data_IF_409814672802
#
_entry.id   IF_409814672802
#
_cell.length_a   1.000
_cell.length_b   1.000
_cell.length_c   1.000
_cell.angle_alpha   90.00
_cell.angle_beta   90.00
_cell.angle_gamma   90.00
#
_symmetry.space_group_name_H-M   'P 1'
#
loop_
_entity.id
_entity.type
_entity.pdbx_description
1 polymer ?
#
# COMPACT_ATOMS: atom_id res chain seq x y z
N UNK A 1 -1.88 11.24 31.97
CA UNK A 1 -1.62 10.66 30.64
C UNK A 1 -2.37 9.66 29.25
N UNK A 2 -2.94 10.90 28.68
CA UNK A 2 -3.89 10.23 27.18
C UNK A 2 -3.23 9.39 26.20
N UNK A 3 -3.91 8.22 26.23
CA UNK A 3 -3.30 7.28 25.73
C UNK A 3 -3.47 7.65 23.80
N UNK A 4 -2.39 7.45 23.61
CA UNK A 4 -2.43 7.65 21.84
C UNK A 4 -3.71 7.01 21.49
N UNK A 5 -4.60 7.05 20.70
CA UNK A 5 -5.62 6.84 20.11
C UNK A 5 -5.27 5.69 18.84
N UNK A 6 -5.62 4.37 19.29
CA UNK A 6 -5.32 3.54 18.55
C UNK A 6 -6.02 3.77 17.25
N UNK A 7 -5.31 4.32 15.90
CA UNK A 7 -5.63 4.65 15.03
C UNK A 7 -5.76 2.78 14.33
N UNK A 8 -6.97 2.79 13.32
CA UNK A 8 -7.41 1.36 12.80
C UNK A 8 -6.49 1.42 11.72
N UNK A 9 -5.27 0.78 11.91
CA UNK A 9 -4.54 0.08 10.93
C UNK A 9 -5.18 -1.32 9.97
N UNK A 10 -4.78 -1.77 9.28
CA UNK A 10 -4.99 -2.84 8.14
C UNK A 10 -3.73 -3.16 8.49
N UNK A 11 -4.08 -4.20 9.29
CA UNK A 11 -2.30 -4.99 9.35
C UNK A 11 -2.08 -5.97 7.93
N UNK A 12 -1.30 -5.64 7.51
CA UNK A 12 -0.51 -6.49 5.95
C UNK A 12 0.51 -7.27 6.59
N UNK A 13 -0.17 -8.57 6.80
CA UNK A 13 0.91 -9.66 7.39
C UNK A 13 1.42 -10.82 6.21
N UNK A 14 2.72 -10.37 5.98
CA UNK A 14 2.95 -11.85 5.47
C UNK A 14 4.99 -12.44 5.99
N UNK A 15 4.79 -13.38 5.98
CA UNK A 15 5.77 -14.49 6.70
C UNK A 15 6.66 -14.43 5.41
N UNK A 16 8.06 -13.32 5.76
CA UNK A 16 9.16 -13.75 4.79
C UNK A 16 10.35 -14.84 5.38
N UNK A 17 10.82 -15.70 4.88
CA UNK A 17 12.00 -16.13 5.02
C UNK A 17 12.83 -15.45 4.03
N UNK A 18 13.66 -14.39 4.31
CA UNK A 18 15.10 -14.37 3.80
C UNK A 18 16.18 -15.32 4.44
N UNK A 19 16.65 -15.23 3.86
CA UNK A 19 17.96 -15.70 4.45
C UNK A 19 18.74 -15.02 5.73
N UNK A 20 18.04 -15.54 6.70
CA UNK A 20 18.36 -14.76 8.27
C UNK A 20 17.54 -13.84 8.98
N UNK A 21 17.19 -14.56 9.62
CA UNK A 21 16.04 -13.78 10.75
C UNK A 21 15.04 -13.25 10.31
N UNK A 22 13.71 -13.87 10.87
CA UNK A 22 12.58 -13.39 11.54
C UNK A 22 11.59 -12.80 10.31
N UNK A 23 10.08 -13.26 10.40
CA UNK A 23 8.58 -12.45 9.81
C UNK A 23 8.57 -11.27 9.82
N UNK A 24 9.02 -10.13 9.36
CA UNK A 24 8.55 -8.49 9.54
C UNK A 24 6.88 -8.47 9.57
N UNK A 25 6.64 -7.76 10.12
CA UNK A 25 5.48 -7.07 9.43
C UNK A 25 5.17 -6.22 9.70
N UNK A 26 4.12 -5.23 8.95
CA UNK A 26 4.48 -4.16 8.05
C UNK A 26 2.60 -3.57 8.83
N UNK A 27 2.15 -2.64 8.51
CA UNK A 27 0.93 -2.12 9.27
C UNK A 27 0.61 -1.12 7.98
N UNK A 28 -0.75 -1.11 7.45
CA UNK A 28 -0.98 -0.13 6.59
C UNK A 28 -2.44 1.13 6.96
N UNK A 29 -2.13 1.97 7.21
CA UNK A 29 -2.97 2.89 7.34
C UNK A 29 -3.66 3.73 6.55
N UNK A 30 -4.93 3.39 6.42
CA UNK A 30 -6.04 3.63 5.00
C UNK A 30 -7.35 3.81 5.89
N UNK A 31 -8.06 5.02 6.47
CA UNK A 31 -8.84 5.40 7.06
C UNK A 31 -10.41 4.86 6.43
N UNK A 32 -10.06 5.41 5.03
CA UNK A 32 -10.93 4.93 3.87
C UNK A 32 -11.07 3.35 3.76
N UNK A 33 -11.09 2.59 4.08
CA UNK A 33 -11.08 0.89 4.35
C UNK A 33 -11.91 0.61 5.48
N UNK A 34 -11.91 1.87 6.70
CA UNK A 34 -12.62 1.88 8.05
C UNK A 34 -14.45 1.29 7.29
N UNK A 35 -14.55 0.40 8.45
CA UNK A 35 -16.16 -0.30 7.83
C UNK A 35 -15.85 -1.17 6.64
N UNK A 36 -15.23 -0.92 5.71
CA UNK A 36 -15.62 -1.77 4.98
C UNK A 36 -15.35 -3.66 4.71
N UNK A 37 -14.82 -3.86 6.00
CA UNK A 37 -14.64 -5.29 6.25
C UNK A 37 -13.53 -5.92 5.61
N UNK A 38 -14.05 -7.28 4.85
CA UNK A 38 -12.74 -7.69 4.13
C UNK A 38 -13.13 -7.51 2.63
N UNK A 39 -13.74 -6.57 2.33
CA UNK A 39 -14.18 -6.33 0.83
C UNK A 39 -13.30 -5.25 0.91
N UNK A 40 -12.27 -4.54 1.45
CA UNK A 40 -11.70 -3.07 1.25
C UNK A 40 -10.78 -3.38 -0.15
N UNK A 41 -10.33 -4.21 -0.68
CA UNK A 41 -9.50 -4.45 -2.08
C UNK A 41 -10.15 -3.88 -3.01
N UNK A 42 -11.54 -3.81 -3.03
CA UNK A 42 -12.80 -4.22 -4.10
C UNK A 42 -13.59 -3.02 -4.33
N UNK A 43 -13.89 -2.83 -3.12
CA UNK A 43 -15.10 -1.21 -2.38
C UNK A 43 -14.27 -0.08 -2.50
N UNK A 44 -12.66 -0.11 -2.00
CA UNK A 44 -11.51 0.93 -1.74
C UNK A 44 -11.52 2.12 -3.31
N UNK A 45 -11.79 1.35 -4.14
CA UNK A 45 -11.53 1.82 -5.44
C UNK A 45 -12.84 2.69 -6.15
N UNK A 46 -14.03 2.51 -5.80
CA UNK A 46 -15.45 3.15 -5.87
C UNK A 46 -15.47 4.50 -5.62
N UNK A 47 -16.09 5.30 -6.59
CA UNK A 47 -16.19 6.82 -6.30
C UNK A 47 -17.29 6.76 -5.31
N UNK A 48 -17.15 6.58 -4.38
CA UNK A 48 -18.02 6.63 -2.70
C UNK A 48 -17.19 7.27 -1.50
N UNK A 49 -15.88 7.77 -1.76
CA UNK A 49 -15.08 8.69 -1.11
C UNK A 49 -14.15 9.12 -1.40
N UNK A 50 -13.39 10.22 -0.57
CA UNK A 50 -12.30 10.85 -1.35
C UNK A 50 -11.38 10.02 -0.56
N UNK A 51 -10.51 9.28 -1.20
CA UNK A 51 -9.68 8.77 0.13
C UNK A 51 -8.20 9.11 0.71
N UNK A 52 -7.58 10.16 0.00
CA UNK A 52 -6.68 10.93 0.47
C UNK A 52 -7.51 12.18 0.98
N UNK A 53 -8.37 12.94 0.65
CA UNK A 53 -9.00 13.79 1.80
C UNK A 53 -9.63 13.17 2.84
N UNK A 54 -9.48 11.72 3.22
CA UNK A 54 -9.84 10.89 4.60
C UNK A 54 -8.63 10.98 5.16
N UNK A 55 -7.70 10.34 4.48
CA UNK A 55 -6.50 10.78 5.29
C UNK A 55 -5.72 11.70 5.58
N UNK A 56 -6.10 12.79 4.58
CA UNK A 56 -5.75 13.87 5.18
C UNK A 56 -7.02 14.30 6.74
N UNK A 57 -7.69 14.06 6.88
CA UNK A 57 -8.38 14.90 7.37
C UNK A 57 -8.30 13.88 8.74
N UNK A 58 -7.43 13.05 9.00
CA UNK A 58 -7.37 12.33 10.47
C UNK A 58 -5.84 13.00 11.10
N UNK A 59 -4.72 13.08 9.99
CA UNK A 59 -3.81 13.72 10.25
C UNK A 59 -3.53 14.65 11.68
N UNK A 60 -2.92 14.94 12.47
CA UNK A 60 -2.81 15.43 13.62
C UNK A 60 -1.52 16.03 13.59
N UNK A 61 -1.17 17.01 14.32
CA UNK A 61 0.14 17.36 14.75
C UNK A 61 1.56 16.55 15.16
N UNK A 62 1.95 16.42 14.57
CA UNK A 62 3.79 15.54 15.18
C UNK A 62 3.36 14.34 15.96
N UNK A 63 2.75 13.90 15.45
CA UNK A 63 2.60 12.14 15.76
C UNK A 63 3.62 11.56 16.05
N UNK A 64 4.21 10.78 17.02
CA UNK A 64 4.91 9.18 16.89
C UNK A 64 4.14 8.29 16.49
N UNK A 65 4.22 8.01 15.26
CA UNK A 65 3.40 6.78 14.64
C UNK A 65 4.51 5.65 15.12
N UNK A 66 3.71 4.47 15.44
CA UNK A 66 5.04 2.87 15.10
C UNK A 66 5.59 2.52 14.08
N UNK A 67 6.78 2.05 14.25
CA UNK A 67 7.94 1.18 13.15
C UNK A 67 7.05 1.05 12.31
N UNK A 68 7.05 0.42 11.04
CA UNK A 68 6.75 -0.04 9.57
C UNK A 68 4.83 0.30 9.37
N UNK A 69 4.69 1.29 9.80
CA UNK A 69 3.19 2.50 9.28
C UNK A 69 3.35 2.95 8.69
N UNK A 70 2.72 2.59 7.52
CA UNK A 70 2.57 2.99 5.96
C UNK A 70 1.53 3.53 5.57
N UNK A 71 1.16 5.13 5.10
CA UNK A 71 0.20 5.59 5.20
C UNK A 71 -0.31 5.29 3.23
N UNK A 72 -1.61 4.57 3.44
CA UNK A 72 -2.15 4.49 2.02
C UNK A 72 -2.53 5.96 1.31
N UNK A 73 -2.09 5.76 0.25
CA UNK A 73 -2.03 7.17 -0.47
C UNK A 73 -2.70 6.72 -2.00
N UNK A 74 -3.52 7.42 -1.95
CA UNK A 74 -4.43 6.94 -3.55
C UNK A 74 -3.65 8.04 -4.99
N UNK A 75 -2.57 7.35 -5.11
CA UNK A 75 -1.62 8.17 -5.87
C UNK A 75 -2.13 8.87 -7.57
N UNK A 76 -3.13 7.86 -7.85
CA UNK A 76 -3.88 8.11 -9.03
C UNK A 76 -5.14 9.51 -8.93
N UNK A 77 -5.39 10.28 -7.72
CA UNK A 77 -5.99 11.15 -7.10
C UNK A 77 -5.67 12.54 -8.25
N UNK A 78 -6.35 13.17 -9.33
CA UNK A 78 -6.20 13.91 -10.14
C UNK A 78 -6.46 15.54 -9.36
N UNK A 79 -6.86 15.67 -8.26
CA UNK A 79 -7.19 16.66 -7.71
C UNK A 79 -6.22 16.98 -6.50
N UNK A 80 -5.33 16.34 -6.55
CA UNK A 80 -4.10 16.71 -5.28
C UNK A 80 -2.76 16.26 -5.87
N UNK A 81 -2.05 16.91 -5.69
CA UNK A 81 -0.37 16.68 -6.12
C UNK A 81 0.57 16.19 -5.02
N UNK A 82 0.94 15.08 -5.24
CA UNK A 82 1.48 14.39 -4.64
C UNK A 82 2.35 15.25 -3.62
N UNK A 83 3.28 15.88 -4.18
CA UNK A 83 4.66 16.86 -3.16
C UNK A 83 3.68 17.59 -2.07
N UNK A 84 1.98 18.07 -1.73
CA UNK A 84 1.24 18.46 -1.00
C UNK A 84 0.94 17.04 0.09
N UNK A 85 0.25 15.95 -0.67
CA UNK A 85 -0.21 14.80 0.49
C UNK A 85 1.64 14.63 1.30
N UNK A 86 2.74 14.18 0.73
CA UNK A 86 3.72 13.78 1.17
C UNK A 86 4.16 15.11 2.28
N UNK A 87 4.46 16.21 1.54
CA UNK A 87 4.67 17.44 2.75
C UNK A 87 3.22 17.24 4.10
N UNK A 88 2.24 16.93 4.01
CA UNK A 88 1.28 16.68 4.77
C UNK A 88 1.23 15.31 5.84
N UNK A 89 1.81 14.54 4.93
CA UNK A 89 2.29 13.20 6.28
C UNK A 89 3.31 13.43 6.53
N UNK A 90 4.57 13.76 6.31
CA UNK A 90 5.96 14.32 6.56
C UNK A 90 5.63 15.18 8.14
N UNK A 91 5.05 16.29 8.12
CA UNK A 91 4.15 17.31 8.74
C UNK A 91 3.81 16.81 10.51
N UNK A 92 2.60 15.62 9.46
CA UNK A 92 2.39 14.88 10.72
C UNK A 92 3.24 13.86 11.41
N UNK A 93 4.20 13.39 10.89
CA UNK A 93 5.21 12.36 11.63
C UNK A 93 5.23 10.97 10.93
N UNK A 94 4.41 11.22 9.55
CA UNK A 94 4.85 9.39 8.84
C UNK A 94 6.02 9.85 8.82
N UNK A 95 6.13 8.43 8.17
CA UNK A 95 7.96 8.35 7.97
C UNK A 95 7.70 6.56 6.52
N UNK A 96 6.61 6.33 6.59
CA UNK A 96 6.34 5.31 5.64
C UNK A 96 4.62 5.75 4.68
N UNK A 97 5.14 5.12 3.62
CA UNK A 97 3.91 5.24 2.52
C UNK A 97 3.85 3.79 1.61
N UNK A 98 2.49 3.89 0.91
CA UNK A 98 2.23 2.69 0.32
C UNK A 98 1.34 3.12 -1.13
N UNK A 99 1.44 2.91 -1.85
CA UNK A 99 0.65 3.19 -3.54
C UNK A 99 -1.37 2.37 -2.94
N UNK A 100 -1.95 3.16 -1.92
CA UNK A 100 -2.83 1.94 -1.92
C UNK A 100 -4.15 3.49 -1.45
N UNK A 101 -5.21 2.70 -2.19
CA UNK A 101 -5.89 1.82 -3.55
C UNK A 101 -5.14 1.89 -4.68
N UNK A 102 -4.84 1.05 -4.91
CA UNK A 102 -3.81 0.62 -6.27
C UNK A 102 -4.65 0.08 -7.55
N UNK A 103 -4.10 0.58 -8.99
CA UNK A 103 -5.29 0.13 -9.81
C UNK A 103 -4.25 -1.53 -10.20
N UNK A 104 -3.69 -1.79 -9.45
CA UNK A 104 -3.30 -3.16 -9.58
C UNK A 104 -4.21 -4.65 -8.97
N UNK A 105 -5.34 -3.71 -8.22
CA UNK A 105 -6.06 -4.27 -7.89
C UNK A 105 -7.72 -4.34 -9.12
N UNK A 106 -6.85 -3.52 -10.14
CA UNK A 106 -8.31 -3.74 -11.45
C UNK A 106 -7.79 -4.38 -12.87
N UNK A 107 -8.60 -5.59 -13.24
CA UNK A 107 -8.26 -5.71 -14.02
C UNK A 107 -9.21 -5.99 -15.89
N UNK A 108 -9.10 -6.49 -16.34
CA UNK A 108 -9.97 -6.60 -17.85
C UNK A 108 -9.71 -5.30 -18.69
N UNK A 109 -10.62 -4.91 -19.43
CA UNK A 109 -10.68 -3.73 -20.24
C UNK A 109 -10.83 -2.61 -19.47
N UNK A 110 -11.44 -2.41 -18.20
CA UNK A 110 -11.30 -1.37 -16.79
C UNK A 110 -9.68 -0.68 -16.93
N UNK A 111 -8.84 -1.84 -16.15
CA UNK A 111 -7.45 -1.45 -16.17
C UNK A 111 -6.68 -1.15 -17.76
N UNK A 112 -7.37 -1.68 -18.80
CA UNK A 112 -6.57 -1.00 -20.30
C UNK A 112 -7.02 0.72 -20.70
N UNK A 113 -8.09 0.58 -19.99
CA UNK A 113 -8.88 1.68 -19.85
C UNK A 113 -8.14 3.13 -19.20
N UNK A 114 -8.27 3.12 -17.91
CA UNK A 114 -7.13 3.79 -16.99
C UNK A 114 -5.79 3.60 -17.17
N UNK A 115 -5.28 2.68 -18.04
CA UNK A 115 -3.99 2.75 -18.40
C UNK A 115 -4.02 3.65 -19.85
N UNK A 116 -4.50 3.66 -20.10
CA UNK A 116 -4.33 4.31 -21.61
C UNK A 116 -4.47 6.20 -21.36
N UNK A 117 -5.65 6.38 -20.45
CA UNK A 117 -5.65 7.79 -19.81
C UNK A 117 -4.51 8.30 -18.69
N UNK A 118 -3.55 7.29 -18.53
CA UNK A 118 -2.95 8.05 -17.54
C UNK A 118 -2.91 7.35 -15.83
N UNK A 119 -4.31 6.92 -15.71
CA UNK A 119 -4.62 6.35 -14.40
C UNK A 119 -4.08 5.12 -14.36
N UNK A 120 -2.68 5.03 -14.65
CA UNK A 120 -1.58 3.40 -14.16
C UNK A 120 -0.78 3.44 -13.42
N UNK A 121 0.13 2.16 -13.25
CA UNK A 121 0.79 1.91 -12.17
C UNK A 121 2.10 2.77 -12.46
N UNK A 122 2.42 3.24 -14.08
CA UNK A 122 3.34 4.10 -14.60
C UNK A 122 3.30 5.77 -13.39
N UNK A 123 1.91 5.74 -12.93
CA UNK A 123 1.55 7.25 -12.28
C UNK A 123 2.24 6.78 -10.62
N UNK A 124 1.44 5.57 -10.45
CA UNK A 124 2.02 4.84 -9.09
C UNK A 124 3.22 5.48 -8.49
N UNK A 125 4.13 4.26 -9.57
CA UNK A 125 5.41 4.34 -9.55
C UNK A 125 6.59 5.67 -9.35
N UNK A 126 5.97 6.43 -10.13
CA UNK A 126 6.18 7.50 -10.08
C UNK A 126 6.08 8.51 -8.93
N UNK A 127 4.81 8.42 -8.23
CA UNK A 127 4.51 8.67 -6.77
C UNK A 127 5.56 7.64 -5.65
N UNK A 128 5.70 6.98 -5.51
CA UNK A 128 6.56 6.10 -4.77
C UNK A 128 7.74 6.52 -5.16
N UNK A 129 8.44 7.18 -6.12
CA UNK A 129 10.06 7.68 -6.32
C UNK A 129 9.84 8.55 -5.76
N UNK A 130 9.26 9.71 -6.12
CA UNK A 130 8.86 11.06 -5.14
C UNK A 130 8.64 10.63 -3.67
N UNK A 131 8.21 9.77 -3.23
CA UNK A 131 8.22 9.36 -1.79
C UNK A 131 9.56 9.10 -1.23
N UNK A 132 10.40 8.49 -2.35
CA UNK A 132 11.82 7.51 -1.55
C UNK A 132 12.73 9.21 -1.90
N UNK A 133 12.44 9.72 -2.53
CA UNK A 133 13.51 10.48 -3.25
C UNK A 133 13.34 12.01 -2.01
N UNK A 134 11.59 11.96 -1.58
CA UNK A 134 11.46 13.11 0.10
C UNK A 134 11.85 12.05 1.23
N UNK A 135 12.54 10.62 1.30
CA UNK A 135 13.13 10.20 2.28
C UNK A 135 11.95 9.41 3.43
N UNK A 136 11.00 9.17 2.84
CA UNK A 136 9.83 8.09 3.12
C UNK A 136 10.31 6.39 2.56
N UNK A 137 10.10 5.84 3.64
CA UNK A 137 9.83 4.27 3.46
C UNK A 137 9.00 3.94 2.67
N UNK A 138 8.82 3.70 0.91
CA UNK A 138 7.94 3.37 0.47
C UNK A 138 7.64 1.64 0.26
N UNK A 139 5.95 1.23 0.23
CA UNK A 139 5.84 -0.45 0.08
C UNK A 139 5.31 -0.16 -1.24
N UNK A 140 5.32 -0.89 -2.40
CA UNK A 140 4.30 -0.89 -3.43
C UNK A 140 3.43 -1.84 -3.60
N UNK A 141 2.50 -1.36 -3.92
CA UNK A 141 1.06 -2.43 -4.38
C UNK A 141 1.41 -2.81 -5.80
N UNK A 142 1.23 -4.04 -6.09
CA UNK A 142 1.77 -4.48 -7.72
C UNK A 142 1.05 -6.13 -8.14
N UNK A 143 0.91 -6.08 -9.34
CA UNK A 143 -0.11 -7.43 -9.77
C UNK A 143 0.85 -8.18 -10.52
N UNK A 144 2.16 -7.83 -11.29
CA UNK A 144 3.12 -7.99 -11.91
C UNK A 144 4.40 -8.11 -11.45
N UNK A 145 5.30 -9.16 -12.37
CA UNK A 145 6.56 -8.96 -12.35
C UNK A 145 7.24 -8.11 -13.08
N UNK A 146 6.56 -7.34 -13.73
CA UNK A 146 7.25 -5.86 -14.64
C UNK A 146 7.15 -4.66 -13.43
N UNK A 147 5.82 -4.79 -13.00
CA UNK A 147 5.39 -3.47 -11.90
C UNK A 147 6.37 -3.80 -10.81
N UNK A 148 6.30 -4.45 -10.78
CA UNK A 148 7.32 -5.40 -8.96
C UNK A 148 8.72 -4.31 -9.60
N UNK A 149 9.58 -5.19 -10.85
CA UNK A 149 10.75 -4.46 -11.34
C UNK A 149 10.83 -2.84 -11.18
N UNK A 150 9.69 -2.27 -11.71
CA UNK A 150 9.61 -0.98 -11.40
C UNK A 150 9.59 -0.37 -10.14
N UNK A 151 9.14 -0.46 -9.43
CA UNK A 151 9.14 -0.21 -7.98
C UNK A 151 10.26 -0.57 -7.40
N UNK A 152 11.08 -1.92 -7.52
CA UNK A 152 12.05 -1.77 -6.97
C UNK A 152 13.02 -1.07 -7.18
N UNK A 153 12.77 -0.61 -8.70
CA UNK A 153 14.12 0.49 -9.58
C UNK A 153 13.65 1.84 -9.03
N UNK A 154 12.50 1.86 -8.48
CA UNK A 154 12.16 3.22 -7.57
C UNK A 154 12.49 3.60 -6.14
N UNK A 155 12.90 2.25 -5.60
CA UNK A 155 13.82 2.21 -4.13
C UNK A 155 12.88 2.15 -3.48
N UNK A 156 11.85 1.60 -3.95
CA UNK A 156 11.02 0.88 -2.29
C UNK A 156 11.45 -0.22 -1.55
N UNK A 157 11.36 -0.12 -0.01
CA UNK A 157 11.72 -1.20 0.48
C UNK A 157 11.30 -2.25 0.79
N UNK A 158 9.88 -2.27 0.11
CA UNK A 158 8.93 -4.07 -0.03
C UNK A 158 8.29 -3.88 -1.31
N UNK A 159 7.27 -4.98 -1.56
CA UNK A 159 6.49 -4.84 -2.40
C UNK A 159 5.22 -5.98 -1.51
N UNK A 160 4.15 -5.95 -2.08
CA UNK A 160 2.84 -6.21 -1.68
C UNK A 160 2.30 -7.16 -2.82
N UNK A 161 2.20 -8.26 -2.77
CA UNK A 161 1.06 -8.43 -3.91
C UNK A 161 -0.27 -8.75 -3.67
N UNK A 162 -1.21 -8.35 -4.44
CA UNK A 162 -2.78 -8.10 -4.94
C UNK A 162 -2.79 -9.65 -4.26
N UNK A 163 -4.51 -9.73 -4.02
CA UNK A 163 -5.26 -10.90 -3.80
C UNK A 163 -5.22 -11.83 -4.56
N UNK A 164 -5.58 -11.16 -6.38
CA UNK A 164 -5.65 -12.38 -6.77
C UNK A 164 -4.18 -12.71 -7.98
N UNK A 165 -3.20 -12.35 -7.19
CA UNK A 165 -1.40 -12.89 -8.09
C UNK A 165 -1.72 -13.82 -7.95
N UNK A 166 -1.28 -14.96 -8.82
CA UNK A 166 -0.73 -16.34 -9.28
C UNK A 166 0.20 -16.68 -8.60
N UNK A 167 0.22 -18.20 -8.40
CA UNK A 167 1.87 -18.76 -7.55
C UNK A 167 2.97 -18.32 -8.55
N UNK A 168 2.90 -18.39 -9.57
CA UNK A 168 4.16 -18.38 -11.08
C UNK A 168 4.34 -16.70 -10.73
N UNK A 169 3.32 -15.90 -10.33
CA UNK A 169 3.98 -14.35 -10.69
C UNK A 169 4.14 -14.36 -8.95
N UNK A 170 3.64 -14.66 -7.92
CA UNK A 170 3.70 -14.70 -6.88
C UNK A 170 6.04 -15.39 -7.02
N UNK A 171 6.21 -16.29 -7.46
CA UNK A 171 7.46 -16.56 -7.35
C UNK A 171 8.55 -15.77 -7.77
N UNK A 172 7.96 -15.14 -9.33
CA UNK A 172 8.69 -14.06 -9.84
C UNK A 172 8.41 -12.73 -8.97
N UNK A 173 7.80 -12.42 -8.24
CA UNK A 173 7.86 -11.05 -7.30
C UNK A 173 8.81 -11.65 -6.18
N UNK A 174 8.56 -13.36 -5.42
CA UNK A 174 9.41 -13.33 -4.66
C UNK A 174 11.35 -12.84 -4.73
N UNK A 175 11.49 -13.36 -6.04
CA UNK A 175 12.67 -13.10 -6.69
C UNK A 175 13.25 -11.69 -6.58
N UNK A 176 12.43 -11.18 -7.21
CA UNK A 176 12.45 -9.48 -6.91
C UNK A 176 12.83 -9.00 -5.82
N UNK A 177 11.44 -9.47 -5.08
CA UNK A 177 12.09 -8.66 -3.25
C UNK A 177 12.69 -8.90 -3.35
N UNK A 178 13.95 -9.80 -2.72
CA UNK A 178 15.33 -10.10 -2.49
C UNK A 178 16.58 -8.63 -2.54
N UNK A 179 15.69 -7.85 -3.48
CA UNK A 179 16.87 -6.86 -3.62
C UNK A 179 16.37 -5.64 -2.89
N UNK A 180 14.93 -5.48 -2.07
CA UNK A 180 14.71 -5.19 -1.24
C UNK A 180 15.10 -5.14 0.09
N UNK A 181 14.51 -3.91 1.34
CA UNK A 181 14.60 -4.57 3.04
C UNK A 181 14.00 -5.37 3.85
N UNK A 182 13.19 -5.66 3.15
CA UNK A 182 11.55 -5.49 3.51
C UNK A 182 10.51 -7.23 2.72
N UNK A 183 11.36 -7.39 1.47
CA UNK A 183 10.63 -8.39 0.86
C UNK A 183 9.66 -8.11 0.20
N UNK A 184 8.78 -9.06 -0.10
CA UNK A 184 7.49 -9.45 -0.50
C UNK A 184 6.07 -9.87 0.24
N UNK A 185 5.11 -8.73 0.41
CA UNK A 185 3.91 -8.89 1.37
C UNK A 185 2.75 -9.62 0.52
N UNK A 186 2.03 -10.37 0.95
CA UNK A 186 0.32 -10.50 0.60
C UNK A 186 -0.38 -9.54 1.38
N UNK A 187 -1.67 -8.95 0.55
CA UNK A 187 -2.89 -8.62 1.08
C UNK A 187 -3.30 -9.62 1.86
N UNK A 188 -3.90 -9.68 2.70
CA UNK A 188 -4.93 -10.55 3.96
C UNK A 188 -5.31 -10.85 3.00
N UNK A 189 -6.16 -12.08 3.44
CA UNK A 189 -7.28 -12.44 2.61
C UNK A 189 -8.45 -11.92 3.09
N UNK A 190 -9.78 -11.70 2.18
CA UNK A 190 -11.25 -11.54 2.96
C UNK A 190 -11.48 -12.61 4.36
N UNK A 191 -11.17 -11.85 5.47
CA UNK A 191 -11.52 -13.01 6.96
C UNK A 191 -13.20 -13.07 5.86
N UNK A 192 -13.10 -14.54 5.89
CA UNK A 192 -14.14 -15.33 5.64
C UNK A 192 -13.61 -16.80 5.54
N UNK A 193 -13.21 -17.50 5.96
CA UNK A 193 -13.41 -18.83 6.76
C UNK A 193 -13.36 -18.55 8.24
N UNK A 194 -14.58 -18.29 9.00
CA UNK A 194 -14.45 -18.81 10.07
C UNK A 194 -14.55 -20.41 9.95
N UNK A 195 -13.50 -20.64 11.27
CA UNK A 195 -13.51 -22.63 11.40
C UNK A 195 -15.24 -23.16 11.74
N UNK A 196 -15.50 -23.31 10.56
CA UNK A 196 -17.03 -24.07 11.15
C UNK A 196 -17.17 -24.88 12.06
N UNK A 197 -17.44 -24.36 13.03
CA UNK A 197 -18.48 -25.13 14.05
C UNK A 197 -16.95 -26.22 15.26
N UNK A 198 -17.25 -25.93 16.52
CA UNK A 198 -16.94 -27.00 16.69
C UNK A 198 -16.50 -26.47 18.71
#
# INVERSE_FOLDING_TARGET
>A
MRALPILPSIQIVTDLEVAGAQAQRVSLYCPSCKGLGASYDSVVLLPIHDANGRLLSELGPRRKYPEHLYAGVFALDPFRRHAEILRALECAGFTGVVNFPSVSMVDGEMRLSLDDLGYGAKTEISFLRAAVANGFSALALVDSSEIGREAVAAGVCGLIAVRHTTEAVLDELSKIARQTTLGLFRLPEAVGSAPEGG
#
